data_IF_624543737259
#
_entry.id   IF_624543737259
#
_cell.length_a   1.000
_cell.length_b   1.000
_cell.length_c   1.000
_cell.angle_alpha   90.00
_cell.angle_beta   90.00
_cell.angle_gamma   90.00
#
_symmetry.space_group_name_H-M   'P 1'
#
loop_
_entity.id
_entity.type
_entity.pdbx_description
1 polymer ?
#
# COMPACT_ATOMS: atom_id res chain seq x y z
N UNK A 1 1.55 -4.66 4.91
CA UNK A 1 1.96 -3.17 4.51
C UNK A 1 2.80 -3.43 5.49
N UNK A 2 4.06 -3.07 5.29
CA UNK A 2 5.42 -2.68 6.24
C UNK A 2 5.60 -4.87 7.09
N UNK A 3 5.17 -5.68 6.58
CA UNK A 3 5.22 -6.80 7.39
C UNK A 3 6.85 -7.29 7.26
N UNK A 4 7.20 -7.67 5.62
CA UNK A 4 9.02 -7.95 5.40
C UNK A 4 9.80 -6.53 5.33
N UNK A 5 9.14 -5.43 4.49
CA UNK A 5 10.10 -4.39 4.09
C UNK A 5 10.79 -3.58 5.70
N UNK A 6 9.75 -3.00 6.54
CA UNK A 6 10.63 -2.72 7.83
C UNK A 6 11.61 -3.45 8.24
N UNK A 7 11.19 -4.79 8.95
CA UNK A 7 12.03 -5.73 9.27
C UNK A 7 12.83 -5.71 8.65
N UNK A 8 13.24 -5.94 7.35
CA UNK A 8 14.57 -6.29 6.61
C UNK A 8 15.22 -4.85 6.94
N UNK A 9 14.83 -3.39 6.84
CA UNK A 9 15.22 -2.54 6.13
C UNK A 9 15.60 -1.84 7.94
N UNK A 10 15.56 -2.42 9.26
CA UNK A 10 15.75 -2.49 10.35
C UNK A 10 16.61 -3.45 10.51
N UNK A 11 16.93 -4.42 10.75
CA UNK A 11 17.36 -5.59 10.13
C UNK A 11 18.90 -5.37 9.89
N UNK A 12 18.80 -5.30 8.00
CA UNK A 12 19.89 -5.11 7.29
C UNK A 12 20.61 -3.37 6.63
N UNK A 13 19.85 -2.75 7.12
CA UNK A 13 20.21 -1.41 6.25
C UNK A 13 20.75 -0.22 7.53
N UNK A 14 21.39 0.69 7.80
CA UNK A 14 21.57 1.94 8.57
C UNK A 14 20.87 2.69 7.96
N UNK A 15 19.37 2.68 7.31
CA UNK A 15 18.72 3.50 6.63
C UNK A 15 17.89 4.46 7.62
N UNK A 16 17.20 3.51 8.46
CA UNK A 16 16.47 4.04 9.68
C UNK A 16 16.78 3.87 10.79
N UNK A 17 16.82 3.88 12.25
CA UNK A 17 16.97 3.55 13.31
C UNK A 17 15.27 3.55 13.57
N UNK A 18 14.82 2.27 14.19
CA UNK A 18 13.22 2.13 14.63
C UNK A 18 12.77 3.12 15.34
N UNK A 19 13.02 4.39 16.05
CA UNK A 19 12.64 5.34 16.93
C UNK A 19 12.92 6.70 15.84
N UNK A 20 13.48 6.90 15.01
CA UNK A 20 13.59 7.46 13.36
C UNK A 20 12.17 7.55 12.60
N UNK A 21 12.01 5.86 12.11
CA UNK A 21 11.21 5.12 11.27
C UNK A 21 9.53 5.71 12.07
N UNK A 22 9.64 5.66 13.72
CA UNK A 22 8.79 5.97 14.03
C UNK A 22 8.36 7.49 14.47
N UNK A 23 9.05 8.64 14.46
CA UNK A 23 8.77 9.47 14.55
C UNK A 23 8.08 10.30 12.76
N UNK A 24 9.03 9.67 12.30
CA UNK A 24 8.49 10.22 10.27
C UNK A 24 6.87 9.34 10.22
N UNK A 25 6.54 8.38 10.82
CA UNK A 25 5.64 7.74 10.52
C UNK A 25 4.14 8.45 10.87
N UNK A 26 5.10 8.97 12.43
CA UNK A 26 4.28 9.74 12.83
C UNK A 26 3.61 11.03 12.50
N UNK A 27 4.97 11.88 12.44
CA UNK A 27 5.15 12.98 11.38
C UNK A 27 3.60 13.09 10.26
N UNK A 28 3.81 11.95 9.72
CA UNK A 28 2.94 11.75 8.58
C UNK A 28 1.82 11.70 8.74
N UNK A 29 1.27 11.03 9.64
CA UNK A 29 0.25 10.86 10.19
C UNK A 29 -0.22 12.27 10.62
N UNK A 30 0.26 13.02 11.49
CA UNK A 30 0.36 14.43 11.88
C UNK A 30 -0.12 15.14 10.57
N UNK A 31 0.31 15.24 9.76
CA UNK A 31 0.11 15.98 8.35
C UNK A 31 -0.81 15.76 8.06
N UNK A 32 -0.92 14.52 7.80
CA UNK A 32 -2.61 13.90 6.92
C UNK A 32 -3.38 14.61 7.70
N UNK A 33 -3.60 14.53 9.09
CA UNK A 33 -4.47 14.72 9.88
C UNK A 33 -5.23 16.32 9.81
N UNK A 34 -3.42 17.29 9.79
CA UNK A 34 -4.13 18.80 9.64
C UNK A 34 -4.53 18.76 8.32
N UNK A 35 -4.22 18.51 7.03
CA UNK A 35 -4.61 18.77 5.86
C UNK A 35 -5.59 17.77 5.39
N UNK A 36 -6.52 17.25 6.32
CA UNK A 36 -7.49 16.70 6.12
C UNK A 36 -8.70 17.13 6.33
N UNK A 37 -9.98 17.50 5.42
CA UNK A 37 -11.01 18.39 5.73
C UNK A 37 -11.97 17.76 6.78
N UNK A 38 -13.03 18.72 7.11
CA UNK A 38 -13.70 18.05 7.64
C UNK A 38 -14.85 16.83 7.80
N UNK A 39 -15.31 16.07 8.20
CA UNK A 39 -16.34 15.30 7.53
C UNK A 39 -17.84 15.94 7.60
N UNK A 40 -18.42 15.18 6.16
CA UNK A 40 -19.86 16.03 5.42
C UNK A 40 -21.01 15.32 6.48
N UNK A 41 -22.03 16.15 7.20
CA UNK A 41 -22.77 15.68 8.16
C UNK A 41 -24.12 15.10 6.76
N UNK A 42 -23.96 15.89 6.18
CA UNK A 42 -25.77 15.29 5.27
C UNK A 42 -25.52 15.00 4.16
N UNK A 43 -24.48 13.47 4.28
CA UNK A 43 -24.39 12.96 2.30
C UNK A 43 -25.32 11.82 2.80
N UNK A 44 -26.22 11.81 1.80
CA UNK A 44 -26.75 10.65 1.64
C UNK A 44 -26.40 9.94 0.28
N UNK A 45 -26.06 8.26 0.30
CA UNK A 45 -25.69 7.30 -0.15
C UNK A 45 -26.93 7.34 -1.13
N UNK A 46 -26.67 7.16 -2.52
CA UNK A 46 -27.85 6.48 -3.70
C UNK A 46 -27.84 5.32 -3.63
N UNK A 47 -28.42 4.44 -3.46
CA UNK A 47 -28.48 3.23 -3.51
C UNK A 47 -27.44 2.41 -4.94
N UNK A 48 -26.57 1.51 -5.01
CA UNK A 48 -26.15 1.44 -6.01
C UNK A 48 -26.51 -0.19 -6.54
N UNK A 49 -26.93 -0.33 -7.99
CA UNK A 49 -27.76 -1.44 -8.57
C UNK A 49 -27.15 -2.64 -8.79
N UNK A 50 -25.55 -1.97 -9.26
CA UNK A 50 -24.92 -3.05 -9.63
C UNK A 50 -23.11 -2.85 -9.32
N UNK A 51 -22.64 -4.12 -8.92
CA UNK A 51 -21.21 -3.75 -8.65
C UNK A 51 -20.06 -2.80 -10.02
N UNK A 52 -20.16 -2.39 -10.85
CA UNK A 52 -19.94 -1.28 -11.95
C UNK A 52 -20.12 -0.17 -11.39
N UNK A 53 -21.79 0.11 -10.74
CA UNK A 53 -21.79 1.17 -10.19
C UNK A 53 -21.53 1.95 -9.11
N UNK A 54 -21.08 0.45 -8.07
CA UNK A 54 -20.28 0.63 -6.67
C UNK A 54 -18.72 0.99 -7.10
N UNK A 55 -18.23 0.10 -8.17
CA UNK A 55 -16.76 1.29 -8.31
C UNK A 55 -16.64 2.61 -8.97
N UNK A 56 -17.71 2.69 -9.62
CA UNK A 56 -18.32 4.11 -10.55
C UNK A 56 -18.06 4.97 -9.37
N UNK A 57 -19.28 4.67 -8.71
CA UNK A 57 -19.57 5.58 -7.58
C UNK A 57 -18.51 6.23 -6.50
N UNK A 58 -17.50 4.55 -6.24
CA UNK A 58 -16.29 5.18 -5.45
C UNK A 58 -15.50 5.77 -6.16
N UNK A 59 -14.99 5.73 -6.88
CA UNK A 59 -14.00 6.44 -8.16
C UNK A 59 -14.90 7.84 -8.68
N UNK A 60 -15.85 8.64 -8.18
CA UNK A 60 -16.59 9.52 -8.49
C UNK A 60 -16.33 10.28 -7.38
N UNK A 61 -16.16 9.45 -6.02
CA UNK A 61 -16.22 9.85 -4.38
C UNK A 61 -17.74 10.05 -4.01
N UNK A 62 -18.76 9.47 -4.88
CA UNK A 62 -20.17 9.29 -4.20
C UNK A 62 -20.47 8.03 -3.52
N UNK A 63 -19.27 7.41 -3.06
CA UNK A 63 -19.23 6.09 -1.94
C UNK A 63 -18.95 6.44 -0.96
N UNK A 64 -19.57 5.61 0.50
CA UNK A 64 -19.02 5.40 2.22
C UNK A 64 -17.55 4.82 2.02
N UNK A 65 -16.50 5.97 2.86
CA UNK A 65 -15.25 5.51 2.88
C UNK A 65 -15.05 4.18 3.00
N UNK A 66 -15.51 3.71 3.74
CA UNK A 66 -15.56 1.86 4.30
C UNK A 66 -15.71 1.68 3.01
N UNK A 67 -16.32 1.48 2.12
CA UNK A 67 -16.73 0.85 1.07
C UNK A 67 -15.56 0.88 -0.01
N UNK A 68 -15.05 2.25 -0.24
CA UNK A 68 -13.96 2.65 -0.90
C UNK A 68 -12.94 2.09 -0.80
N UNK A 69 -12.66 1.84 0.39
CA UNK A 69 -11.53 1.28 1.12
C UNK A 69 -11.09 -0.14 1.37
N UNK A 70 -12.06 -0.54 2.36
CA UNK A 70 -12.11 -2.43 2.89
C UNK A 70 -11.51 -3.20 1.59
N UNK A 71 -12.31 -3.80 0.70
CA UNK A 71 -12.08 -4.02 -0.44
C UNK A 71 -10.75 -4.05 -1.27
N UNK A 72 -9.82 -2.84 -1.49
CA UNK A 72 -8.85 -3.12 -1.86
C UNK A 72 -7.90 -2.68 -1.20
N UNK A 73 -7.78 -2.46 0.21
CA UNK A 73 -7.07 -2.47 0.66
C UNK A 73 -6.73 -4.22 1.44
N UNK A 74 -8.03 -5.12 1.55
CA UNK A 74 -7.37 -6.25 1.84
C UNK A 74 -6.63 -6.76 0.74
N UNK A 75 -7.54 -6.73 -0.94
CA UNK A 75 -6.60 -7.37 -1.73
C UNK A 75 -5.82 -6.84 -2.23
N UNK A 76 -4.56 -6.08 -1.58
CA UNK A 76 -3.57 -4.99 -2.11
C UNK A 76 -2.82 -6.05 -0.98
N UNK A 77 -3.36 -5.66 0.25
CA UNK A 77 -2.29 -6.57 1.44
C UNK A 77 -2.22 -8.24 1.25
N UNK A 78 -2.97 -8.57 0.72
CA UNK A 78 -2.79 -10.23 1.11
C UNK A 78 -2.16 -10.32 -0.76
N UNK A 79 -2.42 -9.41 -1.53
CA UNK A 79 -1.16 -10.36 -2.77
C UNK A 79 0.18 -9.57 -2.56
N UNK A 80 0.73 -8.58 -1.59
CA UNK A 80 1.67 -8.15 -1.31
C UNK A 80 2.50 -8.78 -0.40
N UNK A 81 1.58 -9.69 0.62
CA UNK A 81 1.79 -10.74 1.39
C UNK A 81 2.08 -11.93 1.06
N UNK A 82 1.32 -12.38 -0.21
CA UNK A 82 1.47 -13.71 -1.19
C UNK A 82 2.59 -13.39 -1.84
N UNK A 83 3.12 -12.60 -2.51
CA UNK A 83 4.17 -12.60 -3.79
C UNK A 83 5.55 -12.33 -3.24
N UNK A 84 5.68 -12.00 -1.82
CA UNK A 84 6.72 -12.04 -1.47
C UNK A 84 6.80 -13.62 -0.15
N UNK A 85 5.75 -14.21 0.12
CA UNK A 85 6.29 -15.56 0.87
C UNK A 85 6.42 -16.42 -0.84
N UNK A 86 5.70 -16.12 -1.88
CA UNK A 86 6.13 -17.14 -2.90
C UNK A 86 7.89 -17.08 -3.62
N UNK A 87 8.34 -15.74 -3.22
CA UNK A 87 9.74 -15.41 -3.58
C UNK A 87 10.58 -15.44 -2.87
N UNK A 88 10.31 -15.57 -1.42
CA UNK A 88 11.30 -15.45 -0.48
C UNK A 88 11.78 -17.48 -0.49
N UNK A 89 10.61 -18.49 -1.13
CA UNK A 89 10.16 -19.41 -0.91
C UNK A 89 10.58 -20.25 -2.26
N UNK A 90 11.33 -19.18 -3.17
CA UNK A 90 12.52 -19.66 -4.63
C UNK A 90 11.20 -20.06 -5.38
N UNK A 91 9.73 -20.21 -5.25
CA UNK A 91 8.38 -20.66 -6.22
C UNK A 91 8.19 -19.40 -7.16
N UNK A 92 8.68 -18.15 -7.09
CA UNK A 92 8.57 -17.04 -8.05
C UNK A 92 9.71 -16.65 -8.26
N UNK A 93 9.60 -15.98 -9.78
CA UNK A 93 10.88 -15.72 -10.14
C UNK A 93 10.89 -14.03 -10.49
N UNK A 94 12.19 -13.85 -9.82
CA UNK A 94 12.41 -12.11 -9.59
C UNK A 94 11.55 -10.95 -10.78
N UNK A 95 11.79 -11.52 -12.27
CA UNK A 95 10.71 -10.76 -13.13
C UNK A 95 9.16 -11.01 -12.80
N UNK A 96 8.54 -11.97 -12.68
CA UNK A 96 7.29 -12.27 -11.62
C UNK A 96 6.98 -11.69 -10.76
N UNK A 97 7.59 -11.84 -9.77
CA UNK A 97 7.65 -10.75 -8.53
C UNK A 97 7.30 -9.28 -9.02
N UNK A 98 8.15 -8.68 -10.19
CA UNK A 98 8.09 -7.42 -10.31
C UNK A 98 6.89 -7.32 -10.99
N UNK A 99 6.74 -8.37 -12.00
CA UNK A 99 5.64 -8.37 -13.00
C UNK A 99 4.32 -8.24 -12.07
N UNK A 100 4.29 -8.54 -10.95
CA UNK A 100 2.73 -8.95 -9.84
C UNK A 100 2.62 -7.04 -9.53
N UNK A 101 4.15 -6.28 -8.95
CA UNK A 101 3.83 -5.03 -8.59
C UNK A 101 3.49 -3.98 -10.00
N UNK A 102 4.00 -4.42 -11.05
CA UNK A 102 3.33 -3.59 -11.96
C UNK A 102 1.96 -4.03 -12.58
N UNK A 103 1.56 -4.97 -12.45
CA UNK A 103 0.01 -5.19 -13.04
C UNK A 103 -0.83 -4.77 -11.19
N UNK A 104 -0.35 -4.27 -10.42
CA UNK A 104 -1.33 -4.06 -9.13
C UNK A 104 -0.84 -2.10 -9.40
N UNK A 105 -0.10 -1.87 -10.29
CA UNK A 105 0.41 -0.18 -9.81
C UNK A 105 -1.50 0.76 -10.66
N UNK A 106 -1.72 0.29 -11.11
CA UNK A 106 -3.12 0.94 -11.80
C UNK A 106 -4.07 0.78 -10.54
N UNK A 107 -4.79 -0.66 -9.91
CA UNK A 107 -5.52 -1.01 -8.88
C UNK A 107 -5.21 0.37 -7.72
N UNK A 108 -3.57 0.45 -7.78
CA UNK A 108 -3.57 0.95 -6.56
C UNK A 108 -3.69 2.66 -6.63
N UNK A 109 -3.43 3.08 -7.99
CA UNK A 109 -3.68 4.50 -8.18
C UNK A 109 -5.18 4.74 -8.18
N UNK A 110 -5.75 3.46 -8.54
CA UNK A 110 -7.24 3.82 -8.52
C UNK A 110 -8.12 4.15 -6.93
N UNK A 111 -7.14 3.02 -6.31
CA UNK A 111 -7.61 3.01 -5.03
C UNK A 111 -7.61 4.40 -3.95
N UNK A 112 -6.62 4.89 -4.33
CA UNK A 112 -5.96 6.15 -3.83
C UNK A 112 -6.92 7.57 -3.79
N UNK A 113 -7.31 7.64 -5.42
CA UNK A 113 -8.10 8.74 -5.55
C UNK A 113 -8.86 8.40 -5.10
N UNK A 114 -10.05 6.89 -4.56
CA UNK A 114 -10.84 6.75 -4.65
C UNK A 114 -11.52 7.12 -3.04
N UNK A 115 -10.25 6.93 -2.41
CA UNK A 115 -10.00 7.43 -0.73
C UNK A 115 -9.87 8.20 -0.77
N UNK A 116 -9.36 9.10 -1.16
CA UNK A 116 -8.86 10.62 -1.10
C UNK A 116 -10.38 11.28 -1.26
N UNK A 117 -11.06 11.03 -2.49
CA UNK A 117 -12.04 11.62 -2.71
C UNK A 117 -13.61 11.40 -1.79
N UNK A 118 -13.63 10.27 -1.47
CA UNK A 118 -14.98 9.22 -0.34
C UNK A 118 -14.23 9.87 0.86
N UNK A 119 -13.11 10.63 1.32
CA UNK A 119 -12.61 10.63 2.93
C UNK A 119 -13.64 11.40 3.73
N UNK A 120 -14.36 12.29 2.77
CA UNK A 120 -15.44 13.36 3.54
C UNK A 120 -16.68 12.43 4.12
N UNK A 121 -16.72 11.29 3.26
CA UNK A 121 -18.17 10.37 3.30
C UNK A 121 -17.53 9.67 4.69
N UNK A 122 -17.76 9.46 5.81
CA UNK A 122 -17.87 8.90 7.13
C UNK A 122 -18.38 9.40 8.41
N UNK A 123 -18.20 8.95 9.11
CA UNK A 123 -18.67 9.27 10.58
C UNK A 123 -17.83 9.86 11.43
N UNK A 124 -16.72 10.22 11.57
CA UNK A 124 -15.73 10.75 12.37
C UNK A 124 -14.49 10.92 11.36
N UNK A 125 -14.00 12.40 11.45
CA UNK A 125 -12.35 12.65 10.79
C UNK A 125 -11.41 11.47 10.84
N UNK A 126 -11.13 10.81 12.41
CA UNK A 126 -10.20 10.34 12.33
C UNK A 126 -10.27 8.36 11.76
N UNK A 127 -11.46 8.57 11.06
CA UNK A 127 -11.25 7.29 10.18
C UNK A 127 -10.94 8.06 8.50
N UNK A 128 -11.51 9.02 7.93
CA UNK A 128 -11.01 9.58 6.81
C UNK A 128 -9.27 10.01 6.73
N UNK A 129 -8.47 10.09 8.11
CA UNK A 129 -6.86 11.09 8.23
C UNK A 129 -6.51 9.04 8.18
N UNK A 130 -6.84 8.12 9.11
CA UNK A 130 -6.08 6.86 9.22
C UNK A 130 -6.22 6.61 7.82
N UNK A 131 -7.55 6.21 6.81
CA UNK A 131 -7.68 5.55 5.42
C UNK A 131 -6.84 6.47 4.42
N UNK A 132 -6.69 7.69 4.45
CA UNK A 132 -5.66 8.54 3.59
C UNK A 132 -4.10 8.07 4.36
N UNK A 133 -4.22 8.08 5.60
CA UNK A 133 -2.40 7.50 5.91
C UNK A 133 -1.92 6.63 5.46
N UNK A 134 -2.75 5.82 5.47
CA UNK A 134 -2.68 4.23 5.08
C UNK A 134 -2.05 4.15 3.21
N UNK A 135 -2.67 4.97 2.19
CA UNK A 135 -2.60 4.91 1.30
C UNK A 135 -1.36 5.70 1.15
N UNK A 136 -1.04 6.76 2.08
CA UNK A 136 0.61 7.01 1.94
C UNK A 136 1.58 6.17 2.57
N UNK A 137 0.99 5.11 3.12
CA UNK A 137 2.71 4.38 4.01
C UNK A 137 2.22 2.85 2.54
N UNK A 138 1.21 2.73 1.89
CA UNK A 138 1.42 1.43 0.82
C UNK A 138 2.26 2.37 -0.09
N UNK A 139 2.09 3.54 -1.29
CA UNK A 139 3.11 4.27 -1.66
C UNK A 139 4.70 4.14 -0.98
N UNK A 140 4.76 4.26 0.47
CA UNK A 140 6.07 3.89 1.17
C UNK A 140 6.47 2.62 0.98
N UNK A 141 5.71 1.82 1.67
CA UNK A 141 5.83 0.14 1.00
C UNK A 141 6.16 -0.28 -0.05
N UNK A 142 6.07 0.59 -0.95
CA UNK A 142 6.19 0.75 -2.30
C UNK A 142 7.94 0.72 -2.72
N UNK A 143 7.62 2.15 -2.45
CA UNK A 143 9.25 2.99 -2.81
C UNK A 143 10.38 2.10 -1.90
N UNK A 144 9.63 1.59 0.06
CA UNK A 144 11.28 0.71 0.32
C UNK A 144 11.12 -0.71 -0.47
N UNK A 145 10.33 -1.56 -0.97
CA UNK A 145 9.97 -2.73 -1.58
C UNK A 145 10.86 -2.44 -3.27
N UNK A 146 11.34 -1.53 -3.62
CA UNK A 146 11.66 -1.09 -4.94
C UNK A 146 13.21 -0.76 -4.24
N UNK A 147 13.53 -0.32 -3.30
CA UNK A 147 15.32 -0.07 -2.61
C UNK A 147 15.82 -1.50 -2.11
N UNK A 148 15.01 -2.13 -1.25
CA UNK A 148 15.56 -3.59 -1.12
C UNK A 148 15.66 -4.45 -2.60
N UNK A 149 14.58 -4.63 -2.99
CA UNK A 149 14.52 -5.03 -4.61
C UNK A 149 16.18 -4.94 -5.56
N UNK A 150 16.61 -3.74 -5.17
CA UNK A 150 17.34 -2.61 -6.19
C UNK A 150 19.29 -3.02 -5.33
N UNK A 151 18.84 -2.48 -4.31
CA UNK A 151 20.35 -2.47 -3.47
C UNK A 151 20.70 -3.54 -2.00
N UNK A 152 19.82 -4.03 -1.72
CA UNK A 152 19.59 -5.03 -0.82
C UNK A 152 18.88 -6.37 -1.36
N UNK A 153 19.17 -6.85 -2.23
CA UNK A 153 18.63 -7.94 -3.36
C UNK A 153 19.01 -9.54 -1.92
N UNK A 154 19.47 -9.77 -1.82
CA UNK A 154 19.91 -11.15 -1.10
C UNK A 154 19.19 -10.97 -0.23
N UNK A 155 18.77 -10.10 0.51
CA UNK A 155 17.74 -10.03 2.09
C UNK A 155 16.40 -10.84 1.81
N UNK A 156 16.04 -10.59 -0.06
CA UNK A 156 14.47 -10.63 -0.41
C UNK A 156 14.41 -11.82 -1.05
N UNK A 157 16.02 -12.08 -1.93
CA UNK A 157 15.58 -12.89 -2.78
C UNK A 157 16.90 -14.20 -2.50
N UNK A 158 16.20 -15.46 -3.13
CA UNK A 158 17.55 -16.51 -2.94
C UNK A 158 19.11 -16.30 -3.80
N UNK A 159 20.27 -16.61 -3.65
CA UNK A 159 20.80 -16.77 -4.45
C UNK A 159 20.76 -17.44 -5.84
N UNK A 160 19.79 -18.89 -5.98
CA UNK A 160 19.64 -19.14 -6.44
C UNK A 160 18.56 -18.63 -8.12
N UNK A 161 18.01 -17.65 -7.26
CA UNK A 161 16.64 -16.79 -8.14
C UNK A 161 17.72 -15.39 -8.43
N UNK A 162 18.88 -15.32 -7.63
CA UNK A 162 19.88 -13.68 -8.42
C UNK A 162 20.50 -14.85 -9.22
N UNK A 163 21.30 -15.93 -9.44
CA UNK A 163 21.88 -16.21 -10.26
C UNK A 163 21.25 -16.84 -12.01
N UNK A 164 19.94 -17.06 -11.68
CA UNK A 164 19.39 -16.98 -12.54
C UNK A 164 18.41 -16.05 -13.52
N UNK A 165 18.28 -14.35 -13.17
CA UNK A 165 18.13 -13.83 -13.44
C UNK A 165 19.15 -12.67 -13.70
N UNK A 166 20.18 -12.70 -13.16
CA UNK A 166 21.49 -11.40 -13.27
C UNK A 166 23.04 -12.32 -13.33
N UNK A 167 22.60 -13.84 -13.31
CA UNK A 167 24.35 -14.44 -13.63
C UNK A 167 25.26 -14.35 -12.54
N UNK A 168 24.85 -14.11 -11.33
CA UNK A 168 25.43 -13.59 -10.21
C UNK A 168 24.65 -13.60 -8.68
N UNK A 169 25.43 -14.13 -7.50
CA UNK A 169 24.50 -13.78 -6.17
C UNK A 169 25.46 -12.79 -5.30
N UNK A 170 26.12 -12.27 -5.56
CA UNK A 170 26.94 -10.58 -4.97
C UNK A 170 25.93 -9.71 -4.26
#
# INVERSE_FOLDING_TARGET
MFINTLPIILAYTNLFSLLEASIFLTAVFCLVYYYTPGVTKNWSKKPDKNLYDALRSAWLGRAMLRQAFWPFFLLVNIVLFYIDYRVMNATYTIASWKTAHGMLLLPIVWWINSVWKCSQHTRHKVFSVAARTLTIYLLLDYILRFIISTQYPNTLFDCRLLIMEYGDCL
#
